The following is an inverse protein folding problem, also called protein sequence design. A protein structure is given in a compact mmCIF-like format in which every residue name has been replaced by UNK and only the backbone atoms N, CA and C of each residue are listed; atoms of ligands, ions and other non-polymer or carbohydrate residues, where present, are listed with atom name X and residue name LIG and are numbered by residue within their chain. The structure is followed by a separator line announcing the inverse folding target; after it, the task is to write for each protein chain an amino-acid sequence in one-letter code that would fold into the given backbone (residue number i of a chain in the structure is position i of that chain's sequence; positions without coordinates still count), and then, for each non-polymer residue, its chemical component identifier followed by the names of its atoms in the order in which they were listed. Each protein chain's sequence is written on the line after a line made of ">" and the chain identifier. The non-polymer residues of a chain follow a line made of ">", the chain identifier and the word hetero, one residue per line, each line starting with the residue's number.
data_IF_448061157010
#
_entry.id   IF_448061157010
#
_cell.length_a   1.000
_cell.length_b   1.000
_cell.length_c   1.000
_cell.angle_alpha   90.00
_cell.angle_beta   90.00
_cell.angle_gamma   90.00
#
_symmetry.space_group_name_H-M   'P 1'
#
loop_
_entity.id
_entity.type
_entity.pdbx_description
1 polymer ?
#
# COMPACT_ATOMS: atom_id res chain seq x y z
N UNK A 1 -39.54 -49.91 0.58
CA UNK A 1 -38.72 -48.92 2.10
C UNK A 1 -37.35 -49.22 1.58
N UNK A 2 -36.78 -49.82 1.59
CA UNK A 2 -34.84 -50.09 0.68
C UNK A 2 -34.66 -48.95 -0.40
N UNK A 3 -35.74 -48.75 -1.54
CA UNK A 3 -35.27 -47.76 -2.59
C UNK A 3 -35.55 -46.51 -2.02
N UNK A 4 -36.44 -45.99 -1.30
CA UNK A 4 -36.67 -45.25 -0.39
C UNK A 4 -35.42 -44.56 0.26
N UNK A 5 -34.92 -45.46 0.65
CA UNK A 5 -33.75 -44.82 2.17
C UNK A 5 -32.54 -45.00 1.18
N UNK A 6 -32.33 -46.28 0.11
CA UNK A 6 -31.19 -45.53 -0.98
C UNK A 6 -31.28 -44.79 -1.91
N UNK A 7 -32.57 -43.87 -2.11
CA UNK A 7 -32.89 -43.15 -2.90
C UNK A 7 -32.18 -41.54 -2.03
N UNK A 8 -32.58 -41.39 -0.49
CA UNK A 8 -31.92 -40.34 0.49
C UNK A 8 -30.98 -40.57 0.62
N UNK A 9 -29.80 -41.31 0.69
CA UNK A 9 -28.83 -41.67 0.96
C UNK A 9 -27.63 -41.33 -0.41
N UNK A 10 -28.53 -41.54 -1.72
CA UNK A 10 -27.61 -40.68 -2.53
C UNK A 10 -27.80 -39.54 -2.16
N UNK A 11 -29.03 -38.95 -2.38
CA UNK A 11 -29.02 -37.85 -2.37
C UNK A 11 -28.49 -36.66 -1.17
N UNK A 12 -28.41 -37.41 0.07
CA UNK A 12 -27.43 -36.84 0.92
C UNK A 12 -25.63 -36.74 0.67
N UNK A 13 -25.61 -37.81 0.23
CA UNK A 13 -24.05 -38.03 -0.52
C UNK A 13 -23.90 -36.83 -1.85
N UNK A 14 -24.65 -36.18 -3.01
CA UNK A 14 -24.71 -35.35 -3.16
C UNK A 14 -24.68 -34.23 -3.50
N UNK A 15 -25.28 -33.78 -1.96
CA UNK A 15 -25.34 -32.42 -1.42
C UNK A 15 -24.29 -32.09 -0.87
N UNK A 16 -23.46 -33.19 -0.12
CA UNK A 16 -22.15 -33.37 0.54
C UNK A 16 -21.18 -33.05 0.08
N UNK A 17 -21.65 -33.64 -1.25
CA UNK A 17 -20.32 -33.66 -2.44
C UNK A 17 -20.40 -32.13 -2.80
N UNK A 18 -21.53 -31.83 -3.29
CA UNK A 18 -21.69 -30.15 -3.84
C UNK A 18 -21.31 -29.02 -2.91
N UNK A 19 -21.62 -29.44 -1.53
CA UNK A 19 -20.99 -28.46 -0.44
C UNK A 19 -19.72 -28.48 -0.70
N UNK A 20 -19.02 -29.26 -0.34
CA UNK A 20 -17.64 -29.85 -0.15
C UNK A 20 -16.78 -29.22 -1.67
N UNK A 21 -17.42 -29.49 -2.92
CA UNK A 21 -17.06 -28.39 -4.19
C UNK A 21 -17.30 -27.02 -3.67
N UNK A 22 -18.11 -26.56 -3.48
CA UNK A 22 -18.22 -25.03 -3.25
C UNK A 22 -17.30 -24.49 -2.26
N UNK A 23 -16.80 -25.44 -1.02
CA UNK A 23 -16.07 -24.39 -0.12
C UNK A 23 -14.77 -24.88 -0.57
N UNK A 24 -14.86 -26.09 -0.98
CA UNK A 24 -12.71 -26.16 -2.17
C UNK A 24 -12.72 -25.19 -2.73
N UNK A 25 -13.73 -24.95 -4.02
CA UNK A 25 -13.64 -23.42 -5.01
C UNK A 25 -13.10 -22.74 -3.97
N UNK A 26 -14.14 -22.18 -2.91
CA UNK A 26 -13.94 -20.87 -2.57
C UNK A 26 -12.77 -20.53 -1.51
N UNK A 27 -12.04 -21.85 -0.84
CA UNK A 27 -10.89 -21.99 -0.68
C UNK A 27 -9.51 -21.59 -1.18
N UNK A 28 -10.12 -22.04 -2.09
CA UNK A 28 -8.70 -21.96 -3.30
C UNK A 28 -9.09 -20.91 -4.24
N UNK A 29 -9.80 -20.23 -4.43
CA UNK A 29 -9.87 -18.85 -4.39
C UNK A 29 -9.52 -17.20 -3.74
N UNK A 30 -10.23 -17.75 -2.51
CA UNK A 30 -9.24 -17.04 -0.80
C UNK A 30 -7.68 -17.33 -1.30
N UNK A 31 -7.30 -18.23 -1.16
CA UNK A 31 -6.07 -18.48 -1.10
C UNK A 31 -5.09 -17.82 -2.61
N UNK A 32 -5.17 -18.07 -3.40
CA UNK A 32 -4.93 -17.33 -4.57
C UNK A 32 -5.25 -15.90 -4.07
N UNK A 33 -6.47 -15.25 -3.62
CA UNK A 33 -6.63 -14.07 -3.59
C UNK A 33 -5.73 -13.14 -2.47
N UNK A 34 -5.17 -14.18 -1.18
CA UNK A 34 -4.54 -14.05 -0.43
C UNK A 34 -3.09 -13.41 -0.89
N UNK A 35 -2.30 -14.69 -2.02
CA UNK A 35 -1.25 -15.20 -2.07
C UNK A 35 -1.13 -13.60 -3.61
N UNK A 36 -1.88 -13.47 -4.24
CA UNK A 36 -1.82 -12.35 -4.83
C UNK A 36 -1.77 -10.83 -4.20
N UNK A 37 -2.44 -10.78 -3.33
CA UNK A 37 -2.59 -9.39 -2.04
C UNK A 37 -1.35 -9.29 -1.74
N UNK A 38 -0.73 -10.15 -1.09
CA UNK A 38 0.96 -10.02 -0.64
C UNK A 38 2.20 -9.84 -1.83
N UNK A 39 1.85 -10.55 -2.75
CA UNK A 39 3.25 -10.39 -3.60
C UNK A 39 2.68 -8.80 -4.25
N UNK A 40 1.47 -8.73 -4.93
CA UNK A 40 1.29 -7.35 -5.11
C UNK A 40 1.53 -5.86 -3.89
N UNK A 41 1.84 -6.28 -2.78
CA UNK A 41 2.20 -5.50 -1.60
C UNK A 41 3.18 -5.35 -1.50
N UNK A 42 4.34 -6.45 -1.56
CA UNK A 42 5.68 -6.61 -1.49
C UNK A 42 5.93 -6.09 -2.51
N UNK A 43 5.36 -6.12 -3.55
CA UNK A 43 6.23 -4.72 -4.86
C UNK A 43 6.12 -3.47 -4.12
N UNK A 44 4.77 -3.33 -3.52
CA UNK A 44 4.73 -1.98 -3.21
C UNK A 44 6.14 -1.10 -2.16
N UNK A 45 7.08 -1.87 -1.33
CA UNK A 45 8.07 -1.42 -0.92
C UNK A 45 8.83 -2.52 -1.09
N UNK A 46 9.50 -2.58 -2.68
CA UNK A 46 10.25 -3.62 -3.01
C UNK A 46 11.74 -3.01 -2.50
N UNK A 47 12.51 -3.12 -2.21
CA UNK A 47 13.98 -2.52 -1.83
C UNK A 47 13.52 -1.34 -0.92
N UNK A 48 12.96 -1.44 0.02
CA UNK A 48 12.22 -0.46 0.79
C UNK A 48 12.36 0.73 0.24
N UNK A 49 11.93 0.94 -0.81
CA UNK A 49 12.15 2.38 -1.57
C UNK A 49 10.74 3.65 -1.18
N UNK A 50 9.62 2.91 -0.48
CA UNK A 50 9.21 3.98 0.97
C UNK A 50 9.68 4.26 1.97
N UNK A 51 10.43 3.26 2.53
CA UNK A 51 11.17 3.76 3.76
C UNK A 51 11.87 5.05 3.38
N UNK A 52 12.93 4.84 2.23
CA UNK A 52 13.93 5.28 1.61
C UNK A 52 13.67 6.95 1.22
N UNK A 53 12.11 7.31 0.39
CA UNK A 53 11.76 7.98 0.17
C UNK A 53 10.96 8.96 1.44
N UNK A 54 10.53 8.25 2.14
CA UNK A 54 9.99 8.92 3.55
C UNK A 54 11.17 9.68 3.98
N UNK A 55 12.27 8.94 4.53
CA UNK A 55 13.57 9.75 5.28
C UNK A 55 13.62 10.62 4.19
N UNK A 56 14.10 10.60 2.87
CA UNK A 56 14.65 11.71 2.24
C UNK A 56 13.44 12.97 1.68
N UNK A 57 12.30 12.58 2.10
CA UNK A 57 11.53 13.25 2.07
C UNK A 57 11.30 14.72 3.88
N UNK A 58 11.94 13.75 4.72
CA UNK A 58 12.15 14.65 6.17
C UNK A 58 13.12 15.21 6.28
N UNK A 59 14.43 14.57 5.46
CA UNK A 59 15.37 15.54 5.52
C UNK A 59 15.89 16.00 4.76
N UNK A 60 14.68 16.42 3.77
CA UNK A 60 14.99 17.67 2.68
C UNK A 60 14.43 18.81 3.76
N UNK A 61 12.83 18.49 4.11
CA UNK A 61 12.02 18.94 4.63
C UNK A 61 13.49 20.03 5.81
N UNK A 62 13.99 18.91 6.39
CA UNK A 62 14.92 19.58 7.70
C UNK A 62 16.02 20.66 7.18
N UNK A 63 17.00 20.07 5.98
CA UNK A 63 17.83 20.56 4.84
C UNK A 63 17.08 22.17 5.04
N UNK A 64 16.09 22.20 4.31
CA UNK A 64 15.19 23.77 3.93
C UNK A 64 14.85 24.73 4.94
N UNK A 65 14.31 23.84 6.31
CA UNK A 65 14.49 24.92 7.86
C UNK A 65 15.79 24.97 8.10
N UNK A 66 17.08 24.49 8.21
CA UNK A 66 18.32 24.62 8.23
C UNK A 66 19.07 25.70 7.57
N UNK A 67 18.49 25.51 6.45
CA UNK A 67 19.33 26.25 5.23
C UNK A 67 18.65 27.64 5.63
N UNK A 68 17.59 27.61 5.72
CA UNK A 68 17.11 29.16 5.79
C UNK A 68 17.27 29.70 6.83
N UNK A 69 17.54 29.30 8.23
CA UNK A 69 17.78 29.38 9.86
C UNK A 69 19.43 30.16 9.57
N UNK A 70 20.06 29.52 8.42
CA UNK A 70 21.82 29.90 8.10
C UNK A 70 21.73 30.98 7.29
N UNK A 71 20.77 31.32 6.70
CA UNK A 71 20.66 32.35 5.50
C UNK A 71 20.13 33.61 6.48
N UNK A 72 19.09 33.60 6.91
CA UNK A 72 18.92 34.63 8.17
C UNK A 72 19.56 35.07 9.33
N UNK A 73 20.46 33.97 9.44
CA UNK A 73 21.44 34.60 10.42
C UNK A 73 22.92 35.00 9.44
N UNK A 74 23.24 34.42 8.70
CA UNK A 74 24.31 34.87 8.13
C UNK A 74 24.17 36.82 7.47
N UNK A 75 22.86 36.54 6.71
CA UNK A 75 22.33 37.97 6.09
C UNK A 75 22.46 38.94 6.90
N UNK A 76 22.25 38.97 8.51
CA UNK A 76 22.37 40.02 9.35
C UNK A 76 23.65 40.17 10.21
N UNK A 77 24.91 39.10 10.08
CA UNK A 77 25.71 39.05 10.85
C UNK A 77 27.24 39.41 9.92
N UNK A 78 26.95 38.48 8.64
CA UNK A 78 27.99 38.24 7.73
C UNK A 78 28.06 38.63 6.58
N UNK A 79 27.46 39.71 5.73
CA UNK A 79 27.20 40.06 4.48
C UNK A 79 27.73 39.37 3.20
N UNK A 80 29.31 38.94 3.72
CA UNK A 80 29.55 38.76 2.32
C UNK A 80 29.55 37.39 1.98
N UNK A 81 29.28 36.55 3.21
CA UNK A 81 28.63 34.99 2.76
C UNK A 81 27.10 35.19 2.11
N UNK A 82 26.46 36.33 2.68
CA UNK A 82 24.63 36.30 2.21
C UNK A 82 24.67 35.84 0.78
N UNK A 83 25.38 35.75 -0.20
CA UNK A 83 25.26 34.91 -1.85
C UNK A 83 25.17 33.65 -1.35
N UNK A 84 26.20 32.41 -0.62
CA UNK A 84 26.45 31.79 -0.93
C UNK A 84 25.28 31.26 0.41
N UNK A 85 25.08 31.36 1.06
CA UNK A 85 23.86 30.81 2.21
C UNK A 85 22.48 31.25 1.65
N UNK A 86 22.17 32.20 0.56
CA UNK A 86 21.63 32.29 -0.51
C UNK A 86 20.65 30.68 -1.56
N UNK A 87 22.60 31.19 -2.15
CA UNK A 87 22.41 29.60 -3.15
C UNK A 87 22.05 28.27 -2.25
N UNK A 88 22.69 28.14 -1.25
CA UNK A 88 22.87 27.12 -0.16
C UNK A 88 20.53 26.59 -0.22
N UNK A 89 20.43 27.31 0.60
CA UNK A 89 18.54 28.24 0.22
C UNK A 89 18.48 27.21 -0.53
N UNK A 90 18.88 27.78 -1.90
CA UNK A 90 17.95 27.83 -3.23
C UNK A 90 17.79 26.81 -3.47
N UNK A 91 19.55 25.93 -3.37
CA UNK A 91 19.59 24.43 -4.14
C UNK A 91 19.03 23.37 -3.13
N UNK A 92 18.79 23.93 -1.30
CA UNK A 92 18.15 22.97 -0.67
C UNK A 92 16.36 22.66 -0.96
N UNK A 93 15.78 23.60 -1.71
CA UNK A 93 14.20 24.17 -2.20
C UNK A 93 14.00 22.87 -3.38
N UNK A 94 15.21 23.55 -4.31
CA UNK A 94 15.25 22.72 -5.20
C UNK A 94 15.47 21.60 -5.10
N UNK A 95 16.33 20.76 -4.06
CA UNK A 95 16.30 19.08 -3.39
C UNK A 95 14.99 18.78 -3.19
N UNK A 96 14.03 19.63 -2.17
CA UNK A 96 12.91 19.45 -2.01
C UNK A 96 11.81 18.96 -3.22
N UNK A 97 12.05 19.68 -4.24
CA UNK A 97 11.09 19.49 -5.36
C UNK A 97 11.77 18.21 -6.19
N UNK A 98 12.66 17.99 -6.04
CA UNK A 98 12.89 16.74 -6.99
C UNK A 98 12.80 15.63 -6.51
N UNK A 99 12.57 15.40 -4.78
CA UNK A 99 12.63 14.27 -4.18
C UNK A 99 10.98 14.37 -4.20
N UNK A 100 10.40 15.21 -4.40
CA UNK A 100 8.32 14.95 -4.74
C UNK A 100 8.27 14.67 -6.18
N UNK A 101 9.21 15.17 -6.98
CA UNK A 101 9.37 14.29 -8.32
C UNK A 101 9.47 12.83 -8.51
N UNK A 102 10.20 12.58 -7.72
CA UNK A 102 11.21 11.20 -7.23
C UNK A 102 10.03 10.07 -7.32
N UNK A 103 9.09 11.14 -5.99
CA UNK A 103 8.00 10.31 -5.21
C UNK A 103 7.26 9.98 -6.08
N UNK A 104 7.00 11.08 -6.99
CA UNK A 104 5.63 10.88 -8.05
C UNK A 104 5.99 9.94 -9.35
N UNK A 105 7.11 9.15 -9.63
CA UNK A 105 7.92 8.92 -10.39
C UNK A 105 8.21 7.27 -9.77
N UNK A 106 8.24 6.96 -8.67
CA UNK A 106 8.29 5.65 -8.09
C UNK A 106 6.81 5.29 -7.89
N UNK A 107 5.73 6.33 -7.71
CA UNK A 107 4.34 5.74 -7.77
C UNK A 107 3.82 5.44 -8.59
N UNK A 108 4.48 6.02 -9.92
CA UNK A 108 3.64 5.44 -11.64
C UNK A 108 4.27 3.96 -11.40
N UNK A 109 6.30 4.08 -11.39
CA UNK A 109 6.82 2.93 -11.59
C UNK A 109 5.61 1.56 -10.76
N UNK A 110 5.46 1.71 -9.70
CA UNK A 110 4.93 0.61 -8.77
C UNK A 110 3.71 0.08 -9.43
N UNK A 111 3.02 1.05 -9.67
CA UNK A 111 1.51 0.67 -10.56
C UNK A 111 1.70 0.32 -11.91
N UNK A 112 2.33 -0.18 -12.52
CA UNK A 112 3.29 -0.60 -13.85
C UNK A 112 3.50 -1.99 -13.54
N UNK A 113 4.06 -1.88 -12.08
CA UNK A 113 4.84 -3.45 -11.79
C UNK A 113 3.64 -4.16 -11.30
N UNK A 114 2.76 -3.59 -10.43
CA UNK A 114 2.00 -3.92 -10.21
C UNK A 114 0.50 -4.77 -10.93
N UNK A 115 0.26 -3.77 -12.16
CA UNK A 115 -0.47 -4.19 -13.41
C UNK A 115 0.57 -5.49 -14.22
N UNK A 116 1.54 -5.59 -14.28
CA UNK A 116 2.36 -6.46 -14.89
C UNK A 116 2.07 -7.88 -13.91
N UNK A 117 2.09 -7.64 -12.61
CA UNK A 117 2.18 -8.59 -12.20
C UNK A 117 0.97 -9.37 -12.20
N UNK A 118 -0.18 -8.67 -11.79
CA UNK A 118 -1.35 -9.09 -11.92
C UNK A 118 -2.11 -9.11 -13.25
N UNK A 119 -1.77 -8.82 -14.65
CA UNK A 119 -1.62 -9.84 -15.86
C UNK A 119 -1.17 -10.83 -15.76
N UNK A 120 -0.24 -11.38 -15.35
CA UNK A 120 0.73 -12.52 -15.08
C UNK A 120 -0.03 -13.43 -14.94
N UNK A 121 -0.56 -12.93 -13.72
CA UNK A 121 -1.39 -13.97 -12.39
C UNK A 121 -2.66 -14.41 -13.15
N UNK A 122 -3.43 -13.53 -13.75
CA UNK A 122 -4.64 -13.45 -14.32
C UNK A 122 -4.56 -14.71 -15.59
N UNK A 123 -3.37 -14.52 -16.46
CA UNK A 123 -2.90 -15.31 -17.55
C UNK A 123 -3.03 -17.02 -16.70
N UNK A 124 -2.31 -17.04 -15.20
CA UNK A 124 -2.25 -18.36 -14.90
C UNK A 124 -3.36 -19.20 -14.03
N UNK A 125 -4.19 -18.19 -13.63
CA UNK A 125 -5.00 -18.59 -13.02
C UNK A 125 -6.03 -18.76 -14.27
N UNK A 126 -6.06 -18.26 -15.43
CA UNK A 126 -7.08 -18.85 -16.56
C UNK A 126 -6.33 -20.07 -17.16
N UNK A 127 -5.10 -20.32 -16.99
CA UNK A 127 -4.67 -21.85 -17.42
C UNK A 127 -4.98 -23.20 -16.13
N UNK A 128 -5.75 -22.76 -14.80
CA UNK A 128 -5.87 -23.30 -13.91
C UNK A 128 -7.42 -24.41 -14.07
N UNK A 129 -7.17 -25.67 -14.15
CA UNK A 129 -8.44 -26.30 -14.72
C UNK A 129 -9.38 -26.04 -13.66
N UNK A 130 -10.26 -25.63 -14.80
CA UNK A 130 -11.89 -25.73 -14.40
C UNK A 130 -12.46 -27.24 -14.20
N UNK A 131 -13.33 -27.09 -12.81
CA UNK A 131 -14.03 -28.56 -12.69
C UNK A 131 -14.96 -28.46 -13.77
N UNK A 132 -15.41 -29.65 -14.09
CA UNK A 132 -16.13 -29.84 -15.01
C UNK A 132 -16.96 -31.31 -14.85
N UNK A 133 -18.11 -31.08 -13.62
CA UNK A 133 -19.21 -31.91 -13.70
C UNK A 133 -20.14 -32.28 -14.43
N UNK A 134 -20.86 -32.90 -15.12
CA UNK A 134 -22.01 -33.05 -16.17
C UNK A 134 -23.75 -32.26 -15.34
N UNK A 135 -22.94 -32.05 -14.19
CA UNK A 135 -24.20 -31.15 -13.43
C UNK A 135 -23.90 -30.44 -12.44
N UNK A 136 -22.62 -29.79 -12.74
CA UNK A 136 -21.80 -28.82 -11.86
C UNK A 136 -20.43 -28.61 -12.66
N UNK A 137 -20.49 -27.20 -13.04
CA UNK A 137 -19.35 -26.62 -13.49
C UNK A 137 -18.44 -25.25 -12.60
N UNK A 138 -17.52 -25.41 -12.56
CA UNK A 138 -16.64 -24.06 -12.55
C UNK A 138 -15.79 -23.25 -13.60
N UNK A 139 -16.32 -21.91 -13.67
CA UNK A 139 -15.18 -21.59 -14.87
C UNK A 139 -13.97 -21.07 -14.03
N UNK A 140 -12.65 -20.44 -14.21
CA UNK A 140 -11.42 -20.21 -13.78
C UNK A 140 -11.93 -19.12 -12.84
N UNK A 141 -10.99 -18.84 -11.97
CA UNK A 141 -10.82 -17.87 -11.30
C UNK A 141 -10.30 -16.38 -11.79
N UNK A 142 -11.41 -15.16 -12.21
CA UNK A 142 -11.08 -14.31 -12.78
C UNK A 142 -10.55 -13.14 -11.77
N UNK A 143 -9.63 -12.06 -11.91
CA UNK A 143 -9.32 -11.05 -11.01
C UNK A 143 -10.15 -9.66 -11.76
N UNK A 144 -11.20 -9.59 -10.50
CA UNK A 144 -12.17 -8.55 -10.73
C UNK A 144 -12.03 -7.46 -9.99
N UNK A 145 -11.15 -7.12 -9.70
CA UNK A 145 -10.79 -5.56 -9.33
C UNK A 145 -9.57 -5.79 -8.08
N UNK A 146 -8.83 -4.64 -8.77
CA UNK A 146 -7.25 -4.10 -7.46
C UNK A 146 -7.39 -3.01 -6.98
N UNK A 147 -7.79 -3.04 -6.05
CA UNK A 147 -7.50 -1.39 -5.61
C UNK A 147 -6.32 -0.95 -4.52
N UNK A 148 -5.84 -0.46 -4.73
CA UNK A 148 -4.46 0.39 -4.22
C UNK A 148 -4.84 1.39 -3.12
N UNK A 149 -4.34 1.38 -1.93
CA UNK A 149 -4.21 2.39 -0.74
C UNK A 149 -3.04 2.55 -0.09
N UNK A 150 -3.95 2.83 1.15
CA UNK A 150 -3.14 3.04 2.62
C UNK A 150 -3.72 2.27 3.95
N UNK A 151 -3.18 2.40 5.45
CA UNK A 151 -3.89 1.43 6.21
C UNK A 151 -3.96 2.73 6.92
N UNK A 152 -5.21 2.41 7.72
CA UNK A 152 -5.66 3.36 8.62
C UNK A 152 -4.79 3.24 10.07
N UNK A 153 -4.65 4.59 10.47
CA UNK A 153 -4.19 4.65 11.50
C UNK A 153 -2.89 3.84 11.91
N UNK A 154 -1.91 4.11 11.01
CA UNK A 154 -0.72 3.95 10.89
C UNK A 154 0.48 5.16 10.63
N UNK A 155 1.58 5.19 11.26
CA UNK A 155 2.01 6.63 11.30
C UNK A 155 3.09 6.10 9.90
N UNK A 156 4.27 7.08 9.77
CA UNK A 156 4.87 6.98 8.64
C UNK A 156 6.16 5.79 9.59
N UNK A 157 7.31 5.30 9.05
CA UNK A 157 8.53 5.03 9.79
C UNK A 157 9.78 6.01 10.23
N UNK A 158 9.39 7.27 9.53
CA UNK A 158 10.13 8.08 9.75
C UNK A 158 10.09 8.78 11.67
N UNK A 159 11.05 9.41 11.93
CA UNK A 159 10.76 9.85 13.91
C UNK A 159 10.97 11.49 13.49
N UNK A 160 10.26 12.06 14.39
CA UNK A 160 10.39 13.42 14.61
C UNK A 160 11.88 13.98 15.10
N UNK A 161 13.05 14.54 13.94
CA UNK A 161 13.99 14.87 14.51
C UNK A 161 14.42 15.14 15.66
N UNK A 162 15.38 15.34 16.77
CA UNK A 162 15.95 15.63 17.67
C UNK A 162 16.60 17.18 17.82
N UNK A 163 17.43 17.01 16.48
CA UNK A 163 18.42 18.42 16.56
C UNK A 163 17.87 19.72 16.31
N UNK A 164 16.57 19.67 16.15
CA UNK A 164 15.32 21.20 15.25
C UNK A 164 14.36 21.13 16.35
N UNK A 165 14.44 21.60 17.33
CA UNK A 165 13.48 21.84 18.71
C UNK A 165 12.60 22.78 18.42
N UNK A 166 13.00 23.84 17.76
CA UNK A 166 12.08 24.86 17.41
C UNK A 166 11.07 24.56 16.22
N UNK A 167 11.61 23.23 15.15
CA UNK A 167 10.61 22.73 14.12
C UNK A 167 10.04 21.59 14.94
N UNK A 168 10.69 21.07 15.71
CA UNK A 168 9.91 19.78 16.62
C UNK A 168 8.71 20.27 17.46
N UNK A 169 8.81 21.62 18.26
CA UNK A 169 7.52 22.21 19.13
C UNK A 169 6.58 23.05 17.65
N UNK A 170 7.12 22.83 16.88
CA UNK A 170 6.27 23.53 15.59
C UNK A 170 5.46 22.51 15.10
N UNK A 171 5.57 21.07 15.04
CA UNK A 171 5.39 19.93 14.48
C UNK A 171 3.92 19.47 15.46
N UNK A 172 4.66 19.52 16.77
CA UNK A 172 3.93 18.92 17.88
C UNK A 172 2.93 20.15 18.27
N UNK A 173 2.79 21.03 18.03
CA UNK A 173 1.78 21.99 18.15
C UNK A 173 0.67 21.93 16.83
N UNK A 174 1.19 21.85 15.78
CA UNK A 174 0.22 21.38 14.56
C UNK A 174 0.10 19.96 14.75
N UNK A 175 0.23 18.90 15.76
CA UNK A 175 -0.36 17.99 15.64
C UNK A 175 0.05 16.82 14.54
N UNK A 176 1.24 17.33 13.87
CA UNK A 176 1.88 16.20 12.88
C UNK A 176 2.75 14.99 13.27
N UNK A 177 2.79 15.31 14.88
CA UNK A 177 4.08 14.02 15.33
C UNK A 177 2.49 13.49 15.80
N UNK A 178 2.76 12.02 16.02
CA UNK A 178 2.12 11.10 17.26
C UNK A 178 2.98 10.87 17.89
N UNK A 179 2.55 11.94 19.48
CA UNK A 179 3.41 11.91 20.97
C UNK A 179 3.69 10.76 21.55
N UNK A 180 2.99 9.69 21.59
CA UNK A 180 3.34 8.62 21.89
C UNK A 180 4.28 7.58 21.35
N UNK A 181 4.59 7.71 20.07
CA UNK A 181 5.56 7.36 19.40
C UNK A 181 6.85 7.81 18.72
N UNK A 182 6.90 9.16 18.94
CA UNK A 182 7.34 10.47 18.11
C UNK A 182 7.79 9.91 16.74
N UNK A 183 6.83 9.70 16.18
CA UNK A 183 6.83 9.33 14.78
C UNK A 183 6.09 10.05 14.04
N UNK A 184 6.26 10.72 12.72
CA UNK A 184 5.27 11.39 12.09
C UNK A 184 4.38 10.43 11.73
N UNK A 185 2.95 11.48 11.69
CA UNK A 185 1.95 10.98 11.23
C UNK A 185 1.78 10.77 9.24
N UNK A 186 1.12 9.85 8.75
CA UNK A 186 1.31 9.75 7.62
C UNK A 186 0.05 10.29 6.91
N UNK A 187 0.08 10.40 5.77
CA UNK A 187 -0.54 10.77 4.59
C UNK A 187 -1.60 12.24 5.17
N UNK A 188 -0.29 12.86 5.73
CA UNK A 188 -0.55 14.24 6.04
C UNK A 188 0.68 15.04 5.34
N UNK A 189 0.12 16.43 5.19
CA UNK A 189 1.41 17.26 4.17
C UNK A 189 2.20 18.04 5.69
N UNK A 190 3.26 17.42 5.53
CA UNK A 190 4.17 18.40 6.74
C UNK A 190 4.61 19.54 6.56
N UNK A 191 3.74 20.51 6.61
CA UNK A 191 4.17 22.33 6.30
C UNK A 191 5.33 22.61 6.91
N UNK A 192 6.02 23.38 6.20
CA UNK A 192 7.20 23.91 7.27
C UNK A 192 6.38 25.52 7.59
N UNK A 193 6.94 26.25 8.48
CA UNK A 193 6.37 27.53 8.98
C UNK A 193 6.89 28.48 7.85
N UNK A 194 6.19 29.38 7.48
CA UNK A 194 6.35 30.54 6.58
C UNK A 194 7.69 31.17 6.62
N UNK A 195 8.48 31.37 5.79
CA UNK A 195 7.56 31.94 4.04
C UNK A 195 7.75 30.27 3.43
N UNK A 196 8.63 28.72 3.89
CA UNK A 196 8.82 27.84 3.20
C UNK A 196 7.26 26.79 3.03
N UNK A 197 6.01 27.43 3.16
CA UNK A 197 5.14 26.82 3.71
C UNK A 197 4.52 26.54 1.93
N UNK A 198 4.49 27.09 0.80
CA UNK A 198 4.37 26.74 -0.52
C UNK A 198 5.37 24.81 -0.37
N UNK A 199 6.07 24.80 -0.29
CA UNK A 199 6.67 23.23 -0.10
C UNK A 199 5.91 22.13 0.69
N UNK A 200 5.74 20.78 -0.36
CA UNK A 200 5.16 20.02 0.66
C UNK A 200 5.89 18.88 0.59
N UNK A 201 5.51 18.13 1.62
CA UNK A 201 6.20 17.30 2.36
C UNK A 201 5.58 16.22 2.94
N UNK A 202 4.79 15.20 1.89
CA UNK A 202 3.87 14.23 2.28
C UNK A 202 4.51 12.83 2.70
N UNK A 203 4.70 12.21 4.01
CA UNK A 203 5.18 11.00 4.27
C UNK A 203 3.68 9.88 4.23
N UNK A 204 4.26 8.81 3.62
CA UNK A 204 3.84 7.77 3.36
C UNK A 204 2.97 6.45 4.70
N UNK A 205 2.22 6.19 4.93
CA UNK A 205 1.35 5.45 5.52
C UNK A 205 2.75 4.09 6.07
N UNK A 206 4.16 3.66 6.49
CA UNK A 206 4.46 3.03 6.32
C UNK A 206 5.26 2.29 7.99
N UNK A 207 4.89 0.92 8.17
CA UNK A 207 5.07 0.64 9.79
C UNK A 207 6.61 0.51 10.04
N UNK A 208 7.12 1.29 10.96
CA UNK A 208 8.09 1.65 11.30
C UNK A 208 9.24 0.04 12.32
N UNK A 209 10.31 -0.09 12.01
CA UNK A 209 10.83 -0.99 13.13
C UNK A 209 10.76 -0.83 13.95
N UNK A 210 10.77 -2.18 14.99
CA UNK A 210 10.15 -2.38 16.13
C UNK A 210 11.25 -3.12 17.08
N UNK A 211 12.12 -2.32 17.93
CA UNK A 211 13.31 -3.09 18.08
C UNK A 211 14.09 -3.66 17.02
N UNK A 212 14.65 -2.90 16.07
CA UNK A 212 15.29 -3.32 14.86
C UNK A 212 14.73 -4.43 13.96
N UNK A 213 13.41 -4.62 14.26
CA UNK A 213 12.48 -5.65 13.49
C UNK A 213 11.55 -4.99 12.58
N UNK A 214 11.85 -5.53 11.22
CA UNK A 214 11.15 -4.77 10.11
C UNK A 214 9.64 -5.97 9.84
N UNK A 215 8.70 -5.00 9.96
CA UNK A 215 7.64 -6.28 9.79
C UNK A 215 7.44 -6.22 8.25
N UNK A 216 7.28 -7.94 8.05
CA UNK A 216 7.06 -8.36 6.60
C UNK A 216 5.30 -8.01 5.89
N UNK A 217 5.69 -8.51 5.11
CA UNK A 217 4.04 -8.01 4.17
C UNK A 217 3.39 -8.88 4.97
N UNK A 218 2.20 -9.07 5.19
CA UNK A 218 1.23 -9.21 5.41
C UNK A 218 -0.49 -9.14 4.89
N UNK A 219 -1.66 -10.20 5.13
CA UNK A 219 -3.02 -10.10 5.40
C UNK A 219 -3.23 -9.08 6.63
N UNK A 220 -4.17 -8.14 6.15
CA UNK A 220 -5.07 -7.02 6.75
C UNK A 220 -6.00 -7.68 6.70
N UNK A 221 -7.01 -7.23 7.96
CA UNK A 221 -8.72 -7.00 7.95
C UNK A 221 -8.74 -6.03 7.21
N UNK A 222 -10.39 -5.76 6.22
CA UNK A 222 -10.96 -4.96 5.50
C UNK A 222 -10.78 -3.65 5.29
N UNK A 223 -11.64 -3.75 7.20
CA UNK A 223 -11.67 -2.38 7.87
C UNK A 223 -10.82 -1.66 7.79
N UNK A 224 -9.31 -1.61 8.11
CA UNK A 224 -8.17 -1.12 8.10
C UNK A 224 -7.61 -0.59 6.57
N UNK A 225 -8.39 -1.14 5.55
CA UNK A 225 -8.04 -0.65 4.83
C UNK A 225 -8.60 0.83 3.70
N UNK A 226 -7.83 1.53 3.71
CA UNK A 226 -8.63 3.04 3.08
C UNK A 226 -8.19 3.02 1.76
N UNK A 227 -8.61 2.92 0.50
CA UNK A 227 -9.08 2.75 -0.73
C UNK A 227 -8.58 4.08 -1.28
N UNK A 228 -7.62 4.14 -2.00
CA UNK A 228 -7.19 5.58 -2.84
C UNK A 228 -7.19 5.49 -4.29
N UNK A 229 -7.06 4.32 -4.79
CA UNK A 229 -7.67 4.37 -6.56
C UNK A 229 -7.60 2.85 -6.57
N UNK A 230 -8.51 2.63 -8.29
CA UNK A 230 -9.14 1.38 -8.87
C UNK A 230 -8.14 1.56 -9.52
N UNK A 231 -7.34 -0.12 -9.94
CA UNK A 231 -6.90 -0.48 -11.01
C UNK A 231 -7.68 -1.09 -11.83
N UNK A 232 -8.01 -0.58 -12.80
CA UNK A 232 -8.68 -1.75 -13.93
C UNK A 232 -7.77 -2.35 -14.56
N UNK A 233 -7.63 -3.90 -14.49
CA UNK A 233 -6.65 -4.74 -15.16
C UNK A 233 -6.55 -3.93 -17.22
N UNK A 234 -5.68 -3.41 -17.55
CA UNK A 234 -5.09 -3.44 -18.87
C UNK A 234 -5.30 -2.11 -18.99
N UNK A 235 -5.84 -1.15 -18.11
CA UNK A 235 -5.79 0.00 -17.87
C UNK A 235 -3.98 1.36 -17.87
N UNK A 236 -3.76 1.76 -18.30
CA UNK A 236 -2.26 2.38 -18.37
C UNK A 236 -2.47 3.56 -17.36
N UNK A 237 -3.12 4.12 -16.78
CA UNK A 237 -3.09 5.19 -15.69
C UNK A 237 -4.13 5.15 -14.69
N UNK A 238 -3.73 5.18 -14.01
CA UNK A 238 -3.70 4.99 -12.21
C UNK A 238 -3.08 6.43 -11.55
N UNK A 239 -4.39 7.01 -11.24
CA UNK A 239 -3.50 8.19 -10.79
C UNK A 239 -3.84 7.89 -9.07
N UNK A 240 -2.80 8.17 -8.33
CA UNK A 240 -2.68 8.26 -7.03
C UNK A 240 -2.95 9.53 -6.90
N UNK A 241 -3.22 9.81 -5.24
CA UNK A 241 -2.88 11.28 -4.46
C UNK A 241 -1.12 11.71 -4.74
N UNK A 242 -1.05 12.19 -3.47
CA UNK A 242 0.13 12.87 -3.26
C UNK A 242 0.91 12.04 -2.80
N UNK A 243 0.23 10.69 -1.49
CA UNK A 243 0.61 9.99 -0.63
C UNK A 243 1.18 8.68 -1.53
N UNK A 244 2.10 7.80 -1.00
CA UNK A 244 2.67 6.41 -1.80
C UNK A 244 1.50 5.22 -1.37
N UNK A 245 0.98 4.53 -2.06
CA UNK A 245 0.38 3.73 -0.99
C UNK A 245 0.92 2.29 -0.47
N UNK A 246 0.11 2.18 0.46
CA UNK A 246 0.57 0.82 1.42
C UNK A 246 0.69 -0.31 1.50
N UNK A 247 -0.68 -0.38 0.84
CA UNK A 247 -1.73 -1.46 1.07
C UNK A 247 -2.73 -2.01 -0.42
N UNK A 248 -2.75 -3.75 -0.50
CA UNK A 248 -3.39 -3.38 -1.54
C UNK A 248 -4.49 -4.42 -1.63
N UNK A 249 -6.00 -4.42 -2.03
CA UNK A 249 -7.10 -5.20 -1.68
C UNK A 249 -7.31 -5.97 -3.46
N UNK A 250 -7.28 -6.99 -3.47
CA UNK A 250 -7.48 -7.78 -4.51
C UNK A 250 -9.40 -8.65 -4.05
N UNK A 251 -10.04 -7.96 -5.74
CA UNK A 251 -11.32 -9.36 -5.52
C UNK A 251 -11.25 -10.19 -6.39
N UNK A 252 -11.23 -11.66 -6.73
CA UNK A 252 -11.19 -12.43 -7.45
C UNK A 252 -12.52 -13.19 -7.45
N UNK A 253 -13.52 -13.46 -8.44
CA UNK A 253 -14.23 -14.28 -8.84
C UNK A 253 -14.35 -15.29 -9.38
N UNK A 254 -15.11 -16.16 -8.93
CA UNK A 254 -15.06 -18.13 -10.03
C UNK A 254 -16.96 -17.95 -9.88
N UNK A 255 -16.89 -18.17 -11.50
CA UNK A 255 -18.22 -18.53 -11.46
C UNK A 255 -18.34 -19.98 -11.57
N UNK A 256 -19.89 -20.12 -11.33
CA UNK A 256 -20.21 -21.29 -10.23
C UNK A 256 -21.30 -21.92 -11.27
N UNK A 257 -21.56 -22.93 -12.19
CA UNK A 257 -23.08 -23.40 -12.55
C UNK A 257 -23.45 -24.47 -12.36
N UNK A 258 -24.27 -25.00 -11.69
CA UNK A 258 -24.96 -26.25 -11.60
C UNK A 258 -26.57 -26.06 -12.24
N UNK A 259 -26.28 -27.44 -13.10
CA UNK A 259 -27.21 -28.06 -14.29
C UNK A 259 -28.33 -29.41 -13.25
N UNK A 260 -29.07 -28.66 -13.13
CA UNK A 260 -30.64 -29.29 -12.46
C UNK A 260 -32.05 -29.05 -12.85
N UNK A 261 -33.00 -29.48 -11.94
CA UNK A 261 -34.50 -28.79 -12.73
C UNK A 261 -34.06 -27.24 -11.87
N UNK A 262 -33.35 -26.43 -13.07
CA UNK A 262 -33.25 -25.29 -12.94
C UNK A 262 -31.64 -24.95 -13.14
N UNK A 263 -31.70 -24.59 -14.46
CA UNK A 263 -29.82 -23.54 -14.02
C UNK A 263 -29.67 -22.77 -12.75
N UNK A 264 -28.85 -22.94 -11.82
CA UNK A 264 -28.93 -22.10 -10.76
C UNK A 264 -27.14 -21.73 -11.08
N UNK A 265 -26.85 -20.41 -11.27
CA UNK A 265 -25.57 -19.79 -11.67
C UNK A 265 -25.37 -18.57 -10.60
N UNK A 266 -24.14 -18.58 -10.14
CA UNK A 266 -23.68 -17.95 -8.93
C UNK A 266 -22.31 -17.53 -9.20
N UNK A 267 -21.88 -16.15 -8.67
CA UNK A 267 -20.55 -16.18 -8.62
C UNK A 267 -19.96 -15.84 -7.13
N UNK A 268 -19.28 -16.94 -6.88
CA UNK A 268 -18.03 -16.97 -5.67
C UNK A 268 -17.50 -15.57 -5.61
N UNK A 269 -17.55 -14.64 -5.02
CA UNK A 269 -15.99 -13.88 -5.08
C UNK A 269 -15.69 -13.63 -3.64
N UNK A 270 -14.44 -13.64 -4.00
CA UNK A 270 -13.44 -13.36 -2.65
C UNK A 270 -12.77 -12.02 -2.53
N UNK A 271 -12.59 -11.15 -1.47
CA UNK A 271 -11.84 -10.19 -1.72
C UNK A 271 -10.60 -10.62 -0.61
N UNK A 272 -9.63 -10.17 -0.67
CA UNK A 272 -7.80 -10.17 0.17
C UNK A 272 -7.48 -8.83 0.23
N UNK A 273 -6.99 -8.46 2.01
CA UNK A 273 -6.09 -7.19 1.59
C UNK A 273 -4.37 -7.82 2.35
N UNK A 274 -3.42 -7.06 2.02
CA UNK A 274 -2.80 -7.03 1.94
C UNK A 274 -1.55 -5.57 2.08
N UNK A 275 -0.86 -5.57 3.06
CA UNK A 275 0.10 -4.40 3.32
C UNK A 275 1.27 -5.01 2.86
N UNK A 276 2.30 -3.92 2.60
CA UNK A 276 3.76 -4.50 2.09
C UNK A 276 4.62 -3.95 3.33
N UNK A 277 5.51 -4.57 3.60
CA UNK A 277 6.43 -4.56 4.42
C UNK A 277 6.93 -3.03 5.33
N UNK A 278 6.87 -3.56 6.61
CA UNK A 278 7.93 -2.21 6.87
C UNK A 278 9.09 -1.70 6.45
N UNK A 279 9.30 -0.11 6.90
CA UNK A 279 10.71 1.22 6.22
C UNK A 279 11.64 0.18 7.17
N UNK A 280 12.84 0.17 6.48
CA UNK A 280 13.90 0.25 7.22
C UNK A 280 14.14 1.72 8.30
N UNK A 281 14.79 1.86 9.59
CA UNK A 281 14.97 2.58 10.16
C UNK A 281 16.54 3.81 9.10
N UNK A 282 16.49 5.16 9.51
CA UNK A 282 17.50 5.87 8.77
C UNK A 282 18.33 5.01 9.12
N UNK A 283 20.30 5.11 7.99
CA UNK A 283 21.29 4.35 8.66
C UNK A 283 21.75 5.39 9.90
N UNK A 284 21.73 5.98 10.52
CA UNK A 284 22.04 6.81 11.84
C UNK A 284 21.05 6.56 12.56
N UNK A 285 19.64 6.04 12.77
CA UNK A 285 19.03 5.50 13.75
C UNK A 285 18.93 4.30 13.76
N UNK A 286 20.05 3.16 13.83
CA UNK A 286 20.35 1.50 13.93
C UNK A 286 21.11 1.89 15.77
N UNK A 287 20.64 2.44 16.72
CA UNK A 287 21.19 2.59 17.62
C UNK A 287 20.16 1.74 18.58
#
# INVERSE_FOLDING_TARGET
>A
MTALFAGILVFVLIVGITVMLIFSSNSRGKNAADELALTSAQVLNHEDRQGRINTLTERSRELVYSSRNTYAELSRNVHHLEPLSRQMMEEARNGANLVGQERSAIIVDMSNQIDAELKEENRRLLQRNTMNLGWFRTDAPLITGCEIGTIKNVDSNVLAPPGFDELRTYDIKTNLINTQSNLYKAGVDLKLPSPDSDLKFNLSSLPAPVKGTIAGARLLADDRFVPEAKMNLGSKKISFGDNMPSAVRLKISTQVTASGQGQMSGNVANSSVATTNGGTPAPDEEQ
#
